data_IF_471401410534
#
_entry.id   IF_471401410534
#
_cell.length_a   1.000
_cell.length_b   1.000
_cell.length_c   1.000
_cell.angle_alpha   90.00
_cell.angle_beta   90.00
_cell.angle_gamma   90.00
#
_symmetry.space_group_name_H-M   'P 1'
#
loop_
_entity.id
_entity.type
_entity.pdbx_description
1 polymer ?
#
# COMPACT_ATOMS: atom_id res chain seq x y z
N UNK A 1 5.74 21.07 7.76
CA UNK A 1 5.88 19.78 7.04
C UNK A 1 4.19 19.42 6.44
N UNK A 2 4.47 19.23 5.32
CA UNK A 2 3.21 18.53 4.96
C UNK A 2 2.49 17.28 5.74
N UNK A 3 1.32 17.25 5.73
CA UNK A 3 0.99 16.03 6.65
C UNK A 3 1.01 15.25 5.34
N UNK A 4 1.78 13.31 5.63
CA UNK A 4 1.50 12.51 5.10
C UNK A 4 0.85 11.50 5.44
N UNK A 5 0.00 10.98 3.78
CA UNK A 5 -1.32 9.80 4.92
C UNK A 5 -0.76 8.68 3.56
N UNK A 6 -0.54 7.57 4.24
CA UNK A 6 -0.76 6.52 2.92
C UNK A 6 -2.67 5.55 3.45
N UNK A 7 -3.25 5.58 2.02
CA UNK A 7 -3.87 3.91 2.46
C UNK A 7 -3.30 2.83 2.03
N UNK A 8 -3.25 1.96 2.82
CA UNK A 8 -2.97 0.60 2.51
C UNK A 8 -4.52 -0.20 1.91
N UNK A 9 -4.53 -0.56 0.85
CA UNK A 9 -5.87 -1.01 0.47
C UNK A 9 -5.42 -2.43 -0.33
N UNK A 10 -6.59 -3.57 -0.49
CA UNK A 10 -6.37 -4.64 -1.06
C UNK A 10 -7.47 -5.23 -0.88
N UNK A 11 -7.61 -6.24 -1.63
CA UNK A 11 -8.89 -7.47 -1.54
C UNK A 11 -8.35 -8.31 0.22
N UNK A 12 -9.44 -8.89 1.19
CA UNK A 12 -9.47 -9.67 2.13
C UNK A 12 -8.08 -10.67 1.83
N UNK A 13 -7.50 -10.94 3.10
CA UNK A 13 -6.78 -11.79 2.97
C UNK A 13 -5.21 -11.41 2.05
N UNK A 14 -5.33 -10.27 1.83
CA UNK A 14 -4.09 -10.29 0.77
C UNK A 14 -2.95 -9.74 1.77
N UNK A 15 -3.01 -9.74 2.56
CA UNK A 15 -1.41 -9.76 3.79
C UNK A 15 -1.62 -7.97 4.21
N UNK A 16 -2.12 -7.39 4.01
CA UNK A 16 -1.95 -6.08 4.45
C UNK A 16 -1.61 -5.67 5.48
N UNK A 17 -2.52 -6.11 6.84
CA UNK A 17 -2.44 -5.95 8.15
C UNK A 17 -0.81 -6.59 8.51
N UNK A 18 -0.40 -7.79 8.23
CA UNK A 18 1.17 -8.13 8.14
C UNK A 18 2.25 -7.43 7.59
N UNK A 19 2.06 -6.67 6.76
CA UNK A 19 2.86 -5.74 5.94
C UNK A 19 2.95 -4.24 6.29
N UNK A 20 1.79 -3.65 6.88
CA UNK A 20 1.73 -2.97 8.12
C UNK A 20 2.50 -2.66 9.07
N UNK A 21 2.56 -3.89 9.66
CA UNK A 21 3.00 -4.70 10.63
C UNK A 21 4.82 -4.37 11.00
N UNK A 22 4.92 -5.20 9.44
CA UNK A 22 6.36 -5.48 9.03
C UNK A 22 7.13 -4.61 8.88
N UNK A 23 6.13 -3.54 8.26
CA UNK A 23 6.91 -1.73 8.04
C UNK A 23 7.06 -1.43 9.11
N UNK A 24 6.15 -1.46 10.44
CA UNK A 24 6.55 -0.79 11.78
C UNK A 24 7.57 -1.37 12.37
N UNK A 25 7.69 -2.63 12.24
CA UNK A 25 8.68 -3.34 13.20
C UNK A 25 10.28 -2.89 12.54
N UNK A 26 10.03 -3.21 11.02
CA UNK A 26 11.44 -2.61 10.57
C UNK A 26 11.86 -1.38 10.46
N UNK A 27 10.61 -0.41 10.70
CA UNK A 27 11.29 1.26 10.82
C UNK A 27 12.01 1.24 12.47
N UNK A 28 11.86 0.34 13.49
CA UNK A 28 12.68 0.22 14.78
C UNK A 28 14.03 -0.50 14.79
N UNK A 29 14.23 -0.62 13.84
CA UNK A 29 15.10 -2.11 12.97
C UNK A 29 14.97 -3.47 14.00
N UNK A 30 13.58 -3.47 13.58
CA UNK A 30 13.63 -5.36 14.11
C UNK A 30 12.78 -5.95 13.00
N UNK A 31 12.95 -6.84 12.73
CA UNK A 31 12.38 -7.81 12.11
C UNK A 31 11.00 -8.70 12.67
N UNK A 32 9.81 -8.91 12.49
CA UNK A 32 8.91 -9.58 12.78
C UNK A 32 8.95 -11.43 12.04
N UNK A 33 9.50 -12.48 12.49
CA UNK A 33 9.69 -13.25 12.47
C UNK A 33 9.00 -14.69 12.70
N UNK A 34 7.80 -14.44 13.24
CA UNK A 34 6.93 -15.22 13.96
C UNK A 34 5.28 -15.12 13.20
N UNK A 35 4.56 -15.68 12.64
CA UNK A 35 3.29 -15.19 12.30
C UNK A 35 2.74 -15.28 13.34
N UNK A 36 2.15 -13.99 13.40
CA UNK A 36 1.23 -13.11 14.75
C UNK A 36 -0.26 -13.66 13.91
N UNK A 37 -1.30 -14.31 14.51
CA UNK A 37 -2.83 -14.02 14.32
C UNK A 37 -3.28 -12.91 14.24
N UNK A 38 -3.65 -12.21 13.26
CA UNK A 38 -4.07 -11.28 12.62
C UNK A 38 -5.87 -11.22 12.81
N UNK A 39 -6.45 -10.61 13.54
CA UNK A 39 -7.88 -10.64 13.26
C UNK A 39 -8.23 -9.52 12.25
N UNK A 40 -8.83 -9.88 11.11
CA UNK A 40 -9.68 -9.32 9.84
C UNK A 40 -9.69 -8.08 10.42
N UNK A 41 -9.49 -7.05 9.40
CA UNK A 41 -9.52 -5.78 9.51
C UNK A 41 -11.28 -5.64 9.46
N UNK A 42 -12.30 -4.96 10.10
CA UNK A 42 -12.92 -4.92 9.66
C UNK A 42 -13.73 -3.37 9.04
N UNK A 43 -12.82 -2.30 9.21
CA UNK A 43 -13.04 -0.95 9.12
C UNK A 43 -12.00 -0.40 8.79
N UNK A 44 -11.29 0.15 9.55
CA UNK A 44 -10.08 1.55 9.39
C UNK A 44 -9.49 1.47 10.61
N UNK A 45 -7.66 0.38 10.41
CA UNK A 45 -6.86 0.75 11.47
C UNK A 45 -5.99 2.11 10.67
N UNK A 46 -5.77 2.64 11.91
CA UNK A 46 -4.15 3.58 11.67
C UNK A 46 -3.20 3.72 12.70
N UNK A 47 -2.42 3.68 11.94
CA UNK A 47 -0.93 3.69 12.53
C UNK A 47 -0.13 5.11 12.05
N UNK A 48 0.99 4.89 12.73
CA UNK A 48 2.09 5.85 12.36
C UNK A 48 3.57 4.87 11.93
N UNK A 49 3.91 5.36 11.16
CA UNK A 49 5.03 5.02 10.25
C UNK A 49 6.15 5.88 10.41
N UNK A 50 7.31 5.91 10.85
CA UNK A 50 8.67 6.91 10.71
C UNK A 50 9.50 6.23 9.45
N UNK A 51 10.19 6.71 8.76
CA UNK A 51 10.82 6.39 7.50
C UNK A 51 12.22 7.70 7.45
N UNK A 52 13.21 7.03 7.02
CA UNK A 52 14.37 7.49 7.23
C UNK A 52 15.05 7.74 5.78
N UNK A 53 15.57 8.97 4.81
CA UNK A 53 16.37 9.15 3.61
C UNK A 53 17.78 9.16 4.21
N UNK A 54 18.34 9.00 3.09
CA UNK A 54 19.87 9.35 3.48
C UNK A 54 20.01 10.70 3.71
N UNK A 55 21.30 10.37 4.56
CA UNK A 55 21.12 11.98 5.34
C UNK A 55 20.68 12.18 6.62
N UNK A 56 20.30 10.96 7.01
CA UNK A 56 19.04 11.24 8.65
C UNK A 56 18.18 12.33 8.87
N UNK A 57 17.45 12.16 7.63
CA UNK A 57 16.28 13.30 8.05
C UNK A 57 15.22 12.37 7.78
N UNK A 58 14.44 11.97 8.67
CA UNK A 58 12.83 11.25 8.88
C UNK A 58 11.86 12.35 8.63
N UNK A 59 11.14 11.63 8.62
CA UNK A 59 9.31 11.78 8.08
C UNK A 59 8.62 10.87 8.83
N UNK A 60 7.53 10.99 9.47
CA UNK A 60 6.35 10.36 9.69
C UNK A 60 5.49 10.54 8.90
N UNK A 61 4.52 9.27 8.81
CA UNK A 61 3.73 9.20 7.56
C UNK A 61 2.48 8.65 8.59
N UNK A 62 1.08 8.64 8.12
CA UNK A 62 0.04 8.19 8.60
C UNK A 62 -0.88 6.81 7.94
N UNK A 63 -0.27 5.92 8.61
CA UNK A 63 -0.83 4.34 7.54
C UNK A 63 -2.21 4.42 7.87
N UNK A 64 -3.37 4.10 6.79
CA UNK A 64 -4.58 3.73 7.08
C UNK A 64 -5.02 2.78 6.39
N UNK A 65 -4.65 1.72 7.18
CA UNK A 65 -5.10 0.54 6.36
C UNK A 65 -7.06 0.30 6.58
N UNK A 66 -7.66 0.42 5.13
CA UNK A 66 -8.95 -0.51 5.16
C UNK A 66 -9.13 -1.98 4.84
N UNK A 67 -10.18 -2.49 5.52
CA UNK A 67 -10.59 -3.80 5.67
C UNK A 67 -11.26 -4.29 3.81
N UNK A 68 -10.38 -5.09 3.78
CA UNK A 68 -10.48 -6.00 2.42
C UNK A 68 -12.29 -6.40 2.38
N UNK A 69 -12.93 -7.07 3.17
CA UNK A 69 -14.17 -7.24 3.32
C UNK A 69 -14.88 -5.89 2.92
N UNK A 70 -15.01 -4.58 3.44
CA UNK A 70 -15.72 -3.29 2.98
C UNK A 70 -15.11 -2.82 1.67
N UNK A 71 -14.64 -2.99 0.79
CA UNK A 71 -14.30 -2.55 -0.30
C UNK A 71 -15.19 -1.70 -0.89
N UNK A 72 -16.75 -1.61 -0.61
CA UNK A 72 -18.00 -0.90 -1.16
C UNK A 72 -17.45 0.12 -0.45
N UNK A 73 -17.12 0.38 0.58
CA UNK A 73 -17.04 1.78 1.74
C UNK A 73 -15.61 2.55 1.64
N UNK A 74 -14.64 2.22 0.61
CA UNK A 74 -13.54 2.63 0.78
C UNK A 74 -13.19 3.88 0.42
N UNK A 75 -13.85 4.07 -0.13
CA UNK A 75 -14.08 5.60 -0.79
C UNK A 75 -14.98 6.35 0.23
N UNK A 76 -16.17 6.22 1.12
CA UNK A 76 -16.27 7.06 1.88
C UNK A 76 -15.13 7.21 2.78
N UNK A 77 -14.51 6.56 3.30
CA UNK A 77 -12.64 6.42 4.41
C UNK A 77 -12.35 7.26 3.65
N UNK A 78 -11.89 7.42 2.25
CA UNK A 78 -11.24 8.64 1.94
C UNK A 78 -11.42 10.16 1.77
N UNK A 79 -12.55 9.91 1.14
CA UNK A 79 -13.25 10.90 1.09
C UNK A 79 -13.44 12.07 2.04
N UNK A 80 -13.82 11.53 3.17
CA UNK A 80 -14.51 11.75 4.53
C UNK A 80 -12.89 12.33 4.89
N UNK A 81 -11.64 12.03 4.90
CA UNK A 81 -10.39 12.48 5.19
C UNK A 81 -10.09 13.23 4.58
N UNK A 82 -10.10 13.52 3.34
CA UNK A 82 -9.98 14.72 2.29
C UNK A 82 -10.66 15.83 2.68
N UNK A 83 -11.74 15.66 2.93
CA UNK A 83 -12.82 17.19 3.47
C UNK A 83 -12.49 17.37 5.11
N UNK A 84 -12.28 16.86 5.86
CA UNK A 84 -11.98 17.03 7.04
C UNK A 84 -10.64 17.97 7.31
N UNK A 85 -10.04 18.20 6.07
CA UNK A 85 -8.94 19.51 6.45
C UNK A 85 -8.55 19.95 5.55
N UNK A 86 -10.17 20.60 5.02
CA UNK A 86 -9.57 22.11 4.26
C UNK A 86 -8.96 23.60 4.79
N UNK A 87 -8.05 23.30 5.61
CA UNK A 87 -8.10 24.58 6.40
C UNK A 87 -6.87 25.09 7.04
N UNK A 88 -5.91 24.10 7.11
CA UNK A 88 -4.50 24.43 7.32
C UNK A 88 -2.92 23.83 6.96
N UNK A 89 -3.19 22.39 6.68
CA UNK A 89 -2.18 21.65 6.04
C UNK A 89 -1.54 20.72 5.11
N UNK A 90 -1.28 21.37 4.16
CA UNK A 90 -1.07 20.39 2.91
C UNK A 90 -0.62 19.59 2.94
N UNK A 91 -1.87 18.29 2.89
CA UNK A 91 -1.63 16.97 3.29
C UNK A 91 -1.43 16.28 1.58
N UNK A 92 -0.51 15.45 1.71
CA UNK A 92 -0.07 14.62 0.79
C UNK A 92 -0.58 12.98 0.83
N UNK A 93 -1.21 12.41 -0.32
CA UNK A 93 -1.69 11.26 -0.51
C UNK A 93 -0.92 10.16 -0.97
N UNK A 94 -0.92 8.97 -0.58
CA UNK A 94 -0.15 7.73 -1.77
C UNK A 94 -1.09 6.85 -1.25
N UNK A 95 -0.82 5.70 -2.05
CA UNK A 95 -1.21 4.23 -2.39
C UNK A 95 -0.60 3.18 -2.34
N UNK A 96 -0.78 2.21 -1.10
CA UNK A 96 0.14 0.97 -1.34
C UNK A 96 -1.35 -0.16 -1.44
N UNK A 97 -1.14 -0.41 -2.69
CA UNK A 97 -2.24 -1.35 -3.18
C UNK A 97 -1.75 -3.05 -3.30
N UNK A 98 -2.48 -3.45 -2.00
CA UNK A 98 -1.99 -5.01 -1.97
C UNK A 98 -2.56 -5.98 -2.35
N UNK A 99 -1.72 -6.81 -3.26
CA UNK A 99 -2.20 -8.26 -4.01
C UNK A 99 -1.60 -9.78 -3.64
N UNK A 100 -2.29 -10.27 -3.52
CA UNK A 100 -2.04 -11.70 -2.93
C UNK A 100 -1.38 -12.33 -4.43
N UNK A 101 0.01 -12.38 -4.10
CA UNK A 101 0.59 -13.24 -4.95
C UNK A 101 0.17 -15.00 -5.32
N UNK A 102 -0.31 -15.47 -4.13
CA UNK A 102 -0.22 -16.70 -3.61
C UNK A 102 -1.50 -17.20 -4.53
N UNK A 103 -2.41 -15.85 -4.71
CA UNK A 103 -3.85 -15.90 -5.08
C UNK A 103 -4.19 -15.56 -6.69
N UNK A 104 -3.46 -16.05 -7.83
CA UNK A 104 -3.77 -15.72 -9.06
C UNK A 104 -5.24 -15.50 -9.30
N UNK A 105 -6.46 -16.27 -8.94
CA UNK A 105 -7.78 -16.06 -8.71
C UNK A 105 -8.15 -14.60 -8.46
N UNK A 106 -7.93 -14.04 -8.13
CA UNK A 106 -7.87 -12.65 -7.53
C UNK A 106 -7.74 -11.54 -7.99
N UNK A 107 -6.62 -11.65 -9.44
CA UNK A 107 -5.99 -10.66 -9.82
C UNK A 107 -7.25 -10.07 -10.82
N UNK A 108 -7.98 -10.64 -11.72
CA UNK A 108 -8.59 -9.32 -12.16
C UNK A 108 -9.90 -9.05 -11.43
N UNK A 109 -10.24 -9.47 -10.44
CA UNK A 109 -10.63 -8.43 -9.47
C UNK A 109 -10.24 -7.15 -8.78
N UNK A 110 -8.87 -7.39 -8.28
CA UNK A 110 -7.74 -6.27 -8.27
C UNK A 110 -7.41 -5.72 -8.63
N UNK A 111 -7.03 -6.08 -10.48
CA UNK A 111 -6.79 -4.82 -11.60
C UNK A 111 -8.10 -4.22 -11.68
N UNK A 112 -9.33 -4.30 -11.61
CA UNK A 112 -10.35 -3.65 -11.70
C UNK A 112 -10.83 -2.65 -10.56
N UNK A 113 -10.66 -3.13 -9.44
CA UNK A 113 -10.50 -2.41 -8.10
C UNK A 113 -9.39 -1.24 -8.21
N UNK A 114 -8.64 -1.90 -8.44
CA UNK A 114 -7.39 -0.87 -8.41
C UNK A 114 -7.42 0.37 -9.89
N UNK A 115 -7.45 -0.05 -10.91
CA UNK A 115 -8.04 0.82 -11.82
C UNK A 115 -9.34 1.82 -11.32
N UNK A 116 -10.58 1.13 -10.53
CA UNK A 116 -11.47 2.02 -10.55
C UNK A 116 -11.25 2.87 -9.40
N UNK A 117 -10.04 2.93 -8.92
CA UNK A 117 -9.62 3.83 -7.81
C UNK A 117 -8.43 4.82 -8.25
N UNK A 118 -8.28 4.41 -9.11
CA UNK A 118 -7.03 5.36 -9.47
C UNK A 118 -7.11 6.01 -11.17
N UNK A 119 -7.84 5.27 -11.73
CA UNK A 119 -8.28 5.85 -13.06
C UNK A 119 -9.60 6.82 -13.55
N UNK A 120 -9.39 7.85 -13.88
CA UNK A 120 -10.45 8.53 -14.08
C UNK A 120 -10.70 10.17 -13.28
N UNK A 121 -11.33 10.77 -13.90
CA UNK A 121 -11.59 12.37 -13.49
C UNK A 121 -12.34 12.06 -11.36
N UNK A 122 -13.42 11.16 -11.82
CA UNK A 122 -13.88 11.00 -10.53
C UNK A 122 -13.05 10.16 -9.49
N UNK A 123 -11.92 9.28 -10.04
CA UNK A 123 -11.38 8.55 -9.23
C UNK A 123 -10.84 8.90 -7.71
N UNK A 124 -11.29 8.53 -6.56
CA UNK A 124 -10.74 8.71 -5.13
C UNK A 124 -9.46 8.39 -5.24
N UNK A 125 -8.72 7.94 -5.95
CA UNK A 125 -6.90 7.99 -6.16
C UNK A 125 -6.28 8.87 -7.11
N UNK A 126 -7.50 9.59 -8.05
CA UNK A 126 -6.99 10.18 -9.10
C UNK A 126 -5.61 10.95 -8.92
N UNK A 127 -4.62 10.50 -9.21
CA UNK A 127 -3.17 11.56 -9.47
C UNK A 127 -1.89 11.55 -8.25
N UNK A 128 -2.82 10.26 -7.23
CA UNK A 128 -1.34 9.80 -5.87
C UNK A 128 -0.90 9.45 -6.80
N UNK A 129 0.30 9.05 -6.05
CA UNK A 129 1.42 8.23 -6.56
C UNK A 129 0.98 6.65 -5.66
N UNK A 130 1.18 5.60 -6.54
CA UNK A 130 0.79 4.12 -5.82
C UNK A 130 2.14 3.25 -6.19
N UNK A 131 2.17 2.37 -4.75
CA UNK A 131 2.90 1.41 -5.22
C UNK A 131 1.86 -0.29 -5.20
N UNK A 132 2.19 -1.28 -6.23
CA UNK A 132 1.89 -2.24 -6.26
C UNK A 132 2.77 -3.01 -4.97
N UNK A 133 2.09 -3.68 -4.11
CA UNK A 133 2.79 -4.21 -3.20
C UNK A 133 2.09 -6.28 -3.57
N UNK A 134 2.91 -7.10 -3.98
CA UNK A 134 2.83 -8.46 -4.09
C UNK A 134 3.74 -8.89 -3.19
N UNK A 135 2.19 -9.19 -1.93
CA UNK A 135 2.26 -9.93 -0.40
C UNK A 135 2.80 -11.55 -0.69
N UNK A 136 3.27 -11.94 -0.09
CA UNK A 136 3.65 -13.64 -0.44
C UNK A 136 3.87 -14.27 -1.57
N UNK A 137 5.25 -13.23 -1.68
CA UNK A 137 6.00 -13.87 -3.20
C UNK A 137 6.88 -15.21 -2.96
N UNK A 138 7.25 -15.80 -1.58
CA UNK A 138 7.78 -16.24 -1.47
C UNK A 138 6.99 -18.15 -1.57
N UNK A 139 5.65 -17.97 -1.77
CA UNK A 139 4.99 -19.21 -1.75
C UNK A 139 5.32 -20.04 -3.61
N UNK A 140 5.46 -20.85 -3.31
CA UNK A 140 4.86 -21.94 -4.03
C UNK A 140 3.96 -21.07 -5.77
N UNK A 141 4.55 -21.12 -6.75
CA UNK A 141 3.61 -20.74 -7.67
C UNK A 141 2.82 -19.16 -7.29
N UNK A 142 3.45 -18.48 -6.83
CA UNK A 142 3.50 -16.85 -6.45
C UNK A 142 3.21 -16.07 -7.70
N UNK A 143 2.60 -15.12 -8.00
CA UNK A 143 2.83 -14.27 -9.31
C UNK A 143 4.13 -13.37 -9.02
N UNK A 144 4.99 -13.13 -10.39
CA UNK A 144 6.04 -12.28 -10.50
C UNK A 144 5.16 -10.42 -10.68
N UNK A 145 6.10 -9.90 -10.22
CA UNK A 145 5.85 -8.50 -10.23
C UNK A 145 5.54 -8.20 -12.12
N UNK A 146 5.96 -8.98 -12.79
CA UNK A 146 6.04 -8.55 -14.23
C UNK A 146 4.26 -9.16 -14.77
N UNK A 147 4.07 -10.21 -14.21
CA UNK A 147 2.79 -10.54 -14.73
C UNK A 147 1.56 -9.59 -13.98
N UNK A 148 1.82 -9.25 -12.62
CA UNK A 148 0.80 -8.18 -12.83
C UNK A 148 0.70 -7.34 -13.07
N UNK A 149 2.05 -6.17 -13.10
CA UNK A 149 1.74 -5.15 -14.63
C UNK A 149 1.22 -5.32 -15.47
N UNK A 150 1.56 -6.86 -16.34
CA UNK A 150 1.09 -6.53 -17.32
C UNK A 150 -0.81 -7.02 -17.63
N UNK A 151 -1.17 -7.43 -16.50
CA UNK A 151 -2.59 -7.74 -16.13
C UNK A 151 -2.94 -6.48 -15.89
N UNK A 152 -2.54 -5.05 -15.11
CA UNK A 152 -2.93 -4.11 -14.66
C UNK A 152 -2.92 -3.02 -15.45
N UNK A 153 -2.03 -3.03 -15.92
CA UNK A 153 -1.62 -2.18 -17.91
C UNK A 153 -0.65 -2.45 -18.39
N UNK A 154 -1.47 -1.38 -19.35
CA UNK A 154 -0.76 -1.81 -21.02
C UNK A 154 0.08 -0.27 -21.20
N UNK A 155 0.84 -0.99 -22.32
CA UNK A 155 2.22 0.68 -22.81
C UNK A 155 2.83 0.98 -21.99
N UNK A 156 2.51 2.85 -21.82
CA UNK A 156 3.04 3.46 -21.10
C UNK A 156 2.89 3.38 -19.69
N UNK A 157 1.71 3.08 -19.42
CA UNK A 157 1.11 2.78 -18.37
C UNK A 157 1.68 1.69 -17.60
N UNK A 158 2.05 0.32 -18.20
CA UNK A 158 2.64 -0.27 -17.84
C UNK A 158 3.98 0.25 -17.24
N UNK A 159 4.74 0.64 -18.15
CA UNK A 159 5.98 1.55 -17.82
C UNK A 159 6.11 1.69 -16.34
N UNK A 160 4.84 2.69 -16.22
CA UNK A 160 4.71 3.31 -15.20
C UNK A 160 4.41 3.04 -13.86
N UNK A 161 3.83 1.82 -14.06
CA UNK A 161 3.13 1.06 -12.41
C UNK A 161 4.59 0.51 -11.80
N UNK A 162 4.76 1.36 -10.48
CA UNK A 162 5.46 0.65 -9.32
C UNK A 162 4.91 -0.40 -8.87
N UNK A 163 5.75 -1.60 -8.80
CA UNK A 163 5.19 -2.91 -8.07
C UNK A 163 6.42 -3.29 -7.62
N UNK A 164 6.51 -4.11 -6.54
CA UNK A 164 7.30 -4.46 -6.21
C UNK A 164 7.20 -5.99 -5.34
N UNK A 165 7.57 -7.38 -5.07
CA UNK A 165 7.43 -8.06 -4.44
C UNK A 165 8.07 -8.32 -3.02
N UNK A 166 6.85 -8.82 -2.00
CA UNK A 166 7.31 -8.39 -0.60
C UNK A 166 6.98 -9.80 -0.01
N UNK A 167 6.92 -10.11 1.03
CA UNK A 167 6.82 -11.53 1.80
C UNK A 167 6.83 -10.73 3.44
N UNK A 168 5.89 -10.28 3.73
CA UNK A 168 6.34 -10.01 5.48
C UNK A 168 6.74 -10.97 6.15
N UNK A 169 6.24 -12.25 6.66
CA UNK A 169 7.17 -13.19 7.18
C UNK A 169 8.44 -13.54 7.10
N UNK A 170 9.28 -13.51 5.85
CA UNK A 170 10.74 -12.98 5.89
C UNK A 170 11.11 -11.99 6.05
N UNK A 171 10.40 -11.10 5.35
CA UNK A 171 11.16 -9.87 5.32
C UNK A 171 11.19 -9.04 3.94
N UNK A 172 11.75 -10.05 3.37
CA UNK A 172 11.74 -9.95 1.18
C UNK A 172 10.90 -8.88 1.31
N UNK A 173 11.18 -7.91 0.10
CA UNK A 173 10.61 -6.58 -0.58
C UNK A 173 10.28 -5.76 0.23
N UNK A 174 10.15 -6.11 2.00
CA UNK A 174 9.80 -4.96 2.81
C UNK A 174 10.47 -3.47 2.95
N UNK A 175 11.97 -4.07 2.85
CA UNK A 175 13.00 -2.71 2.82
C UNK A 175 13.08 -1.99 1.84
N UNK A 176 12.25 -2.25 0.34
CA UNK A 176 11.88 -1.68 -0.90
C UNK A 176 10.38 -0.96 -0.62
N UNK A 177 9.59 -1.56 -0.07
CA UNK A 177 8.34 -0.72 0.00
C UNK A 177 8.64 0.02 1.44
N UNK A 178 9.34 0.26 2.10
CA UNK A 178 10.17 1.52 3.14
C UNK A 178 10.74 2.30 2.28
N UNK A 179 11.78 2.17 1.14
CA UNK A 179 12.18 3.34 0.23
C UNK A 179 11.71 4.17 -0.57
N UNK A 180 10.33 2.83 -1.50
CA UNK A 180 9.60 3.74 -2.00
C UNK A 180 9.04 5.27 -0.87
N UNK A 181 8.36 4.28 0.31
CA UNK A 181 8.16 5.70 1.19
C UNK A 181 8.24 6.56 1.40
N UNK A 182 10.25 6.49 1.74
CA UNK A 182 11.10 7.56 1.94
C UNK A 182 11.20 8.50 0.63
N UNK A 183 10.98 8.09 -0.69
CA UNK A 183 11.16 8.38 -2.01
C UNK A 183 9.84 9.33 -2.03
N UNK A 184 8.96 8.87 -1.27
CA UNK A 184 7.47 9.33 -1.66
C UNK A 184 7.31 10.43 -0.27
N UNK A 185 7.90 10.21 0.69
CA UNK A 185 8.07 11.33 1.73
C UNK A 185 8.98 12.85 1.46
N UNK A 186 10.35 11.99 0.64
CA UNK A 186 11.31 13.42 0.48
C UNK A 186 11.33 14.02 -0.77
N UNK A 187 10.71 12.96 -1.57
CA UNK A 187 10.52 13.64 -3.27
C UNK A 187 9.04 13.35 -4.14
N UNK A 188 7.87 14.10 -3.02
CA UNK A 188 6.57 14.15 -2.89
C UNK A 188 6.43 15.21 -4.17
#
# INVERSE_FOLDING_TARGET
MPQIVVYVLGAESSGKTDLVRQLEYLSKGKLLSVPTKCAPTMGQEVSALTVSASGGKRATMELRELGGSVVNTWESFIVSRKIKKTAAVKTKFFLLYVVDAAAPHQLPLASTVFRYLTEGSEATCAGWRALVVLQKCASADAMTQEEVKDYFADGKRREALCAVEADSWNGVGIGDVLQWLAEAAFHP
#
